data_IF_549175809214
#
_entry.id   IF_549175809214
#
_cell.length_a   1.000
_cell.length_b   1.000
_cell.length_c   1.000
_cell.angle_alpha   90.00
_cell.angle_beta   90.00
_cell.angle_gamma   90.00
#
_symmetry.space_group_name_H-M   'P 1'
#
loop_
_entity.id
_entity.type
_entity.pdbx_description
1 polymer ?
#
# COMPACT_ATOMS: atom_id res chain seq x y z
N UNK A 1 27.37 29.96 44.95
CA UNK A 1 27.04 28.66 43.91
C UNK A 1 27.25 29.16 42.53
N UNK A 2 28.33 29.07 42.14
CA UNK A 2 28.14 29.62 40.21
C UNK A 2 28.35 27.83 39.75
N UNK A 3 27.02 27.56 39.76
CA UNK A 3 26.92 26.47 39.07
C UNK A 3 26.15 26.37 37.18
N UNK A 4 27.05 26.48 36.50
CA UNK A 4 26.22 25.92 34.94
C UNK A 4 25.75 26.91 34.13
N UNK A 5 26.52 28.25 33.95
CA UNK A 5 26.56 29.38 32.66
C UNK A 5 26.93 27.91 31.44
N UNK A 6 28.66 27.43 31.38
CA UNK A 6 29.14 27.13 30.45
C UNK A 6 28.17 25.99 30.17
N UNK A 7 27.75 24.56 31.11
CA UNK A 7 27.28 23.32 31.14
C UNK A 7 25.71 23.43 29.94
N UNK A 8 25.04 24.83 30.23
CA UNK A 8 23.84 25.43 30.12
C UNK A 8 24.01 26.03 28.46
N UNK A 9 25.00 26.45 28.36
CA UNK A 9 25.78 27.12 26.96
C UNK A 9 25.77 25.86 25.98
N UNK A 10 26.54 24.53 26.45
CA UNK A 10 26.65 23.36 25.72
C UNK A 10 25.62 22.74 25.80
N UNK A 11 24.61 22.22 26.73
CA UNK A 11 23.36 21.65 26.45
C UNK A 11 22.79 22.75 25.40
N UNK A 12 22.63 24.34 25.17
CA UNK A 12 21.86 24.65 24.59
C UNK A 12 22.60 24.79 22.78
N UNK A 13 23.75 24.93 22.79
CA UNK A 13 24.63 24.62 21.09
C UNK A 13 23.90 22.72 20.74
N UNK A 14 24.25 21.95 21.55
CA UNK A 14 23.65 20.47 21.21
C UNK A 14 22.01 20.69 21.18
N UNK A 15 21.26 21.34 21.06
CA UNK A 15 20.19 21.65 21.42
C UNK A 15 19.35 22.25 20.29
N UNK A 16 20.07 22.88 19.41
CA UNK A 16 20.80 23.74 18.48
C UNK A 16 20.69 22.75 17.23
N UNK A 17 22.04 22.09 17.41
CA UNK A 17 22.47 21.10 16.66
C UNK A 17 21.49 19.88 16.07
N UNK A 18 20.60 19.59 17.15
CA UNK A 18 20.08 18.65 17.35
C UNK A 18 18.85 18.81 16.11
N UNK A 19 18.19 20.24 16.41
CA UNK A 19 17.41 20.93 15.93
C UNK A 19 17.50 21.39 14.45
N UNK A 20 18.60 21.66 13.57
CA UNK A 20 18.68 21.67 12.60
C UNK A 20 19.39 20.54 11.77
N UNK A 21 19.66 19.46 12.22
CA UNK A 21 20.24 17.90 11.86
C UNK A 21 18.45 17.28 11.72
N UNK A 22 17.62 17.72 12.66
CA UNK A 22 15.98 17.08 12.14
C UNK A 22 15.62 17.90 11.29
N UNK A 23 15.67 19.07 10.81
CA UNK A 23 15.28 20.05 9.95
C UNK A 23 15.34 19.41 8.71
N UNK A 24 16.99 18.92 8.42
CA UNK A 24 17.77 18.96 7.33
C UNK A 24 16.78 17.75 6.83
N UNK A 25 16.69 16.50 7.83
CA UNK A 25 15.93 14.86 7.54
C UNK A 25 14.91 15.14 7.34
N UNK A 26 14.01 16.07 7.63
CA UNK A 26 12.49 16.55 7.37
C UNK A 26 12.55 17.11 6.15
N UNK A 27 13.04 18.06 4.91
CA UNK A 27 13.60 18.34 4.26
C UNK A 27 13.95 17.55 3.03
N UNK A 28 14.44 16.90 3.48
CA UNK A 28 15.18 15.47 2.51
C UNK A 28 14.38 14.52 2.54
N UNK A 29 13.30 14.04 3.49
CA UNK A 29 13.10 12.82 3.40
C UNK A 29 11.17 12.74 2.12
N UNK A 30 11.29 12.30 1.07
CA UNK A 30 10.10 11.84 0.59
C UNK A 30 8.87 11.26 1.68
N UNK A 31 7.69 11.88 1.77
CA UNK A 31 5.96 12.16 2.49
C UNK A 31 6.20 10.99 3.29
N UNK A 32 6.76 9.25 2.65
CA UNK A 32 5.98 8.14 2.52
C UNK A 32 6.44 7.08 4.08
N UNK A 33 7.31 7.48 4.49
CA UNK A 33 7.56 6.84 6.13
C UNK A 33 8.07 7.27 7.33
N UNK A 34 7.18 7.35 8.42
CA UNK A 34 6.85 7.85 9.81
C UNK A 34 7.42 9.27 10.11
N UNK A 35 6.60 9.71 9.46
CA UNK A 35 6.75 11.43 9.60
C UNK A 35 6.15 11.80 11.18
N UNK A 36 5.11 11.07 11.39
CA UNK A 36 4.80 11.62 13.37
C UNK A 36 5.25 11.56 14.26
N UNK A 37 6.24 10.57 14.50
CA UNK A 37 6.72 10.52 15.34
C UNK A 37 8.48 11.78 15.46
N UNK A 38 8.79 11.82 14.64
CA UNK A 38 9.28 12.72 13.97
C UNK A 38 9.28 14.20 13.85
N UNK A 39 7.91 14.58 13.51
CA UNK A 39 6.75 15.62 13.57
C UNK A 39 7.04 16.08 15.11
N UNK A 40 6.60 15.19 16.04
CA UNK A 40 6.00 14.71 17.39
C UNK A 40 7.39 15.62 18.27
N UNK A 41 8.65 14.57 18.15
CA UNK A 41 10.12 14.89 18.79
C UNK A 41 10.55 16.43 17.98
N UNK A 42 10.54 16.50 17.27
CA UNK A 42 10.44 18.25 16.87
C UNK A 42 9.86 19.58 17.15
N UNK A 43 8.45 19.36 17.56
CA UNK A 43 7.29 20.04 18.29
C UNK A 43 8.13 20.23 19.19
N UNK A 44 8.42 18.61 20.36
CA UNK A 44 8.81 18.42 21.57
C UNK A 44 10.25 19.73 21.86
N UNK A 45 11.48 19.14 20.88
CA UNK A 45 12.03 20.05 20.95
C UNK A 45 11.93 21.52 20.79
N UNK A 46 11.31 22.08 20.09
CA UNK A 46 10.88 23.19 19.54
C UNK A 46 10.16 23.95 21.49
N UNK A 47 9.32 23.30 21.47
CA UNK A 47 8.47 23.88 23.07
C UNK A 47 9.37 23.36 24.40
N UNK A 48 10.64 23.09 23.99
CA UNK A 48 12.01 22.76 25.32
C UNK A 48 12.74 24.04 25.28
N UNK A 49 13.63 24.09 23.70
CA UNK A 49 13.67 25.29 23.21
C UNK A 49 13.38 26.82 23.44
N UNK A 50 12.50 26.98 23.11
CA UNK A 50 11.64 28.01 23.09
C UNK A 50 11.67 28.95 24.52
N UNK A 51 11.47 27.94 26.10
CA UNK A 51 11.73 28.26 27.02
C UNK A 51 13.29 29.12 27.83
N UNK A 52 14.24 28.36 27.11
CA UNK A 52 15.60 28.49 27.14
C UNK A 52 16.60 29.92 26.06
N UNK A 53 15.72 30.12 24.74
CA UNK A 53 16.68 30.76 23.75
C UNK A 53 15.13 31.36 23.13
N UNK A 54 15.22 32.95 22.81
CA UNK A 54 15.05 33.23 21.50
C UNK A 54 14.74 34.44 21.62
N UNK A 55 15.58 35.27 21.25
CA UNK A 55 15.12 36.92 21.17
C UNK A 55 14.59 37.45 19.85
N UNK A 56 13.94 36.17 18.88
CA UNK A 56 13.36 36.64 17.26
C UNK A 56 12.27 35.53 17.35
N UNK A 57 11.02 35.96 18.56
CA UNK A 57 9.87 35.43 18.07
C UNK A 57 9.13 35.12 16.95
N UNK A 58 10.13 35.80 15.93
CA UNK A 58 9.87 35.65 14.16
C UNK A 58 10.38 34.05 13.85
N UNK A 59 11.28 33.98 14.02
CA UNK A 59 11.90 32.51 13.85
C UNK A 59 11.10 31.20 14.49
N UNK A 60 10.50 31.26 15.70
CA UNK A 60 9.44 29.89 16.14
C UNK A 60 8.68 30.10 15.21
N UNK A 61 7.88 31.21 14.82
CA UNK A 61 6.80 31.66 14.65
C UNK A 61 6.51 31.02 12.47
N UNK A 62 7.90 31.11 11.96
CA UNK A 62 8.09 30.55 11.15
C UNK A 62 8.27 28.95 10.71
N UNK A 63 8.56 28.44 12.02
CA UNK A 63 8.95 27.22 12.23
C UNK A 63 7.79 26.24 12.30
N UNK A 64 7.21 27.41 12.95
CA UNK A 64 5.48 26.61 13.96
C UNK A 64 4.81 27.32 12.55
N UNK A 65 4.86 27.86 11.41
CA UNK A 65 3.89 28.04 10.63
C UNK A 65 4.28 27.09 9.44
N UNK A 66 5.47 26.65 8.97
CA UNK A 66 6.17 25.62 7.93
C UNK A 66 5.55 23.85 8.85
N UNK A 67 5.46 23.72 9.75
CA UNK A 67 5.07 22.29 10.21
C UNK A 67 3.81 22.41 10.51
N UNK A 68 2.59 23.78 10.02
CA UNK A 68 1.41 23.41 10.21
C UNK A 68 1.30 23.40 8.79
N UNK A 69 2.14 23.87 7.21
CA UNK A 69 1.87 23.70 6.13
C UNK A 69 1.82 22.23 5.62
N UNK A 70 3.25 21.47 6.64
CA UNK A 70 3.77 20.39 6.35
C UNK A 70 2.62 19.13 6.73
N UNK A 71 2.32 19.69 8.14
CA UNK A 71 1.22 18.60 8.50
C UNK A 71 -0.01 18.77 7.46
N UNK A 72 -0.77 20.17 7.44
CA UNK A 72 -1.89 19.96 6.32
C UNK A 72 -1.68 19.38 4.57
N UNK A 73 -0.09 19.43 4.22
CA UNK A 73 0.10 18.64 3.15
C UNK A 73 0.47 17.08 3.42
N UNK A 74 0.24 16.06 4.23
CA UNK A 74 0.54 15.06 4.83
C UNK A 74 -0.76 14.41 4.94
N UNK A 75 -2.07 15.62 5.81
CA UNK A 75 -3.10 14.85 5.89
C UNK A 75 -3.94 14.77 4.46
N UNK A 76 -3.64 15.80 3.52
CA UNK A 76 -4.23 15.74 2.24
C UNK A 76 -3.73 14.97 1.55
N UNK A 77 -2.21 14.21 1.29
CA UNK A 77 -1.85 13.23 0.62
C UNK A 77 -2.12 11.71 1.11
N UNK A 78 -2.13 12.05 2.71
CA UNK A 78 -2.88 10.78 3.31
C UNK A 78 -4.36 10.67 2.91
N UNK A 79 -5.15 11.85 2.97
CA UNK A 79 -6.10 11.74 2.46
C UNK A 79 -6.40 10.97 0.98
N UNK A 80 -6.08 11.30 0.05
CA UNK A 80 -5.44 11.07 -1.12
C UNK A 80 -5.56 9.69 -1.19
N UNK A 81 -4.09 9.05 -0.36
CA UNK A 81 -3.72 7.62 -0.33
C UNK A 81 -5.04 6.87 0.21
N UNK A 82 -5.63 7.29 1.50
CA UNK A 82 -7.00 6.43 1.47
C UNK A 82 -8.15 6.45 0.61
N UNK A 83 -8.00 7.57 -0.33
CA UNK A 83 -8.91 7.35 -1.29
C UNK A 83 -8.66 6.36 -2.20
N UNK A 84 -7.66 6.42 -2.51
CA UNK A 84 -6.93 5.53 -4.04
C UNK A 84 -6.90 4.25 -3.54
N UNK A 85 -6.46 3.81 -1.89
CA UNK A 85 -6.48 2.29 -1.53
C UNK A 85 -8.12 1.62 -1.99
N UNK A 86 -9.03 1.64 -1.74
CA UNK A 86 -10.18 1.53 -2.26
C UNK A 86 -10.05 0.50 -3.59
N UNK A 87 -10.09 1.13 -4.21
CA UNK A 87 -9.73 1.28 -6.01
C UNK A 87 -8.59 -0.13 -6.28
N UNK A 88 -7.81 0.25 -5.57
CA UNK A 88 -6.72 -0.92 -5.84
C UNK A 88 -6.91 -2.14 -5.04
N UNK A 89 -7.23 -2.14 -4.14
CA UNK A 89 -7.57 -2.95 -3.33
C UNK A 89 -8.63 -4.19 -3.91
N UNK A 90 -9.66 -2.74 -4.64
CA UNK A 90 -10.79 -3.93 -5.05
C UNK A 90 -10.00 -4.41 -6.48
N UNK A 91 -9.38 -3.68 -7.62
CA UNK A 91 -8.66 -3.69 -8.88
C UNK A 91 -7.81 -5.98 -8.06
N UNK A 92 -6.98 -5.27 -6.90
CA UNK A 92 -6.41 -6.44 -6.68
C UNK A 92 -7.04 -7.92 -6.48
N UNK A 93 -8.28 -7.70 -5.80
CA UNK A 93 -9.40 -9.08 -5.74
C UNK A 93 -10.01 -9.26 -7.24
N UNK A 94 -10.41 -8.72 -7.64
CA UNK A 94 -10.59 -8.92 -9.30
C UNK A 94 -9.57 -9.62 -10.10
N UNK A 95 -8.33 -9.14 -9.59
CA UNK A 95 -7.27 -9.97 -10.31
C UNK A 95 -7.17 -11.27 -9.78
N UNK A 96 -7.26 -11.24 -8.61
CA UNK A 96 -7.03 -12.96 -7.90
C UNK A 96 -8.36 -13.63 -8.01
N UNK A 97 -9.48 -13.07 -8.25
CA UNK A 97 -10.67 -14.21 -8.75
C UNK A 97 -10.37 -14.51 -10.30
N UNK A 98 -10.01 -13.48 -11.14
CA UNK A 98 -9.64 -14.01 -12.43
C UNK A 98 -8.23 -15.31 -12.71
N UNK A 99 -8.04 -14.76 -11.75
CA UNK A 99 -6.61 -16.35 -11.54
C UNK A 99 -7.53 -17.37 -11.54
N UNK A 100 -8.21 -17.13 -10.49
CA UNK A 100 -8.82 -18.52 -9.44
C UNK A 100 -9.48 -18.78 -10.52
N UNK A 101 -10.34 -18.64 -11.11
CA UNK A 101 -11.42 -19.20 -11.98
C UNK A 101 -11.07 -19.56 -13.47
N UNK A 102 -9.72 -19.18 -13.57
CA UNK A 102 -8.76 -19.80 -14.88
C UNK A 102 -8.52 -21.18 -14.17
N UNK A 103 -7.75 -21.12 -12.91
CA UNK A 103 -7.46 -22.43 -12.38
C UNK A 103 -8.78 -23.65 -12.15
N UNK A 104 -9.83 -22.74 -11.86
CA UNK A 104 -10.54 -24.02 -11.80
C UNK A 104 -11.39 -24.57 -13.02
N UNK A 105 -10.94 -23.92 -13.89
CA UNK A 105 -11.27 -24.38 -15.50
C UNK A 105 -10.63 -24.89 -15.92
N UNK A 106 -9.28 -24.92 -15.52
CA UNK A 106 -8.61 -25.97 -15.79
C UNK A 106 -8.65 -27.36 -14.46
N UNK A 107 -8.63 -27.23 -13.53
CA UNK A 107 -9.43 -27.88 -12.84
C UNK A 107 -10.85 -28.87 -13.22
N UNK A 108 -11.28 -28.11 -14.25
CA UNK A 108 -12.56 -29.09 -14.52
C UNK A 108 -12.06 -29.55 -16.15
N UNK A 109 -11.15 -29.23 -16.21
CA UNK A 109 -10.69 -29.69 -18.07
C UNK A 109 -9.70 -30.99 -17.44
N UNK A 110 -9.27 -31.18 -15.92
CA UNK A 110 -8.31 -32.64 -15.45
C UNK A 110 -9.48 -33.58 -15.14
N UNK A 111 -10.62 -33.16 -14.67
CA UNK A 111 -11.75 -33.78 -13.96
C UNK A 111 -12.80 -34.26 -14.60
N UNK A 112 -13.13 -33.80 -15.95
CA UNK A 112 -14.21 -34.02 -17.22
C UNK A 112 -13.85 -35.14 -17.82
N UNK A 113 -12.57 -35.90 -17.65
CA UNK A 113 -12.28 -37.16 -17.96
C UNK A 113 -11.49 -37.20 -19.50
N UNK A 114 -11.85 -36.27 -20.06
CA UNK A 114 -11.29 -36.20 -21.57
C UNK A 114 -9.79 -36.01 -21.79
N UNK A 115 -9.47 -37.54 -23.12
CA UNK A 115 -8.21 -37.74 -23.44
C UNK A 115 -7.17 -36.24 -24.03
N UNK A 116 -6.69 -35.66 -22.84
CA UNK A 116 -5.79 -34.99 -23.05
C UNK A 116 -4.27 -35.29 -22.75
N UNK A 117 -3.43 -34.54 -23.88
CA UNK A 117 -1.68 -34.94 -23.74
C UNK A 117 -1.32 -35.11 -22.32
N UNK A 118 -0.70 -36.03 -22.40
CA UNK A 118 -0.12 -36.02 -20.62
C UNK A 118 1.20 -34.94 -20.10
N UNK A 119 1.55 -34.62 -21.09
CA UNK A 119 2.22 -33.25 -20.96
C UNK A 119 1.79 -32.16 -20.53
N UNK A 120 0.64 -31.85 -21.03
CA UNK A 120 -0.43 -30.92 -20.80
C UNK A 120 -1.32 -31.28 -19.07
N UNK A 121 -1.50 -32.20 -19.12
CA UNK A 121 -1.97 -32.65 -17.76
C UNK A 121 -1.05 -32.49 -16.60
N UNK A 122 0.26 -32.81 -17.00
CA UNK A 122 1.30 -32.22 -15.96
C UNK A 122 1.39 -30.82 -15.60
N UNK A 123 1.32 -30.16 -17.00
CA UNK A 123 1.53 -28.94 -16.55
C UNK A 123 0.28 -28.16 -15.97
N UNK A 124 -0.63 -28.81 -16.43
CA UNK A 124 -1.62 -28.02 -15.51
C UNK A 124 -1.72 -28.63 -13.76
N UNK A 125 -1.44 -29.63 -13.46
CA UNK A 125 -1.03 -30.03 -12.11
C UNK A 125 -0.21 -29.45 -11.97
N UNK A 126 0.94 -28.86 -12.06
CA UNK A 126 2.15 -28.11 -11.30
C UNK A 126 1.10 -25.93 -11.40
N UNK A 127 0.46 -26.17 -12.32
CA UNK A 127 -0.46 -24.55 -11.89
C UNK A 127 -1.50 -24.45 -11.12
N UNK A 128 -1.97 -25.83 -10.40
CA UNK A 128 -2.72 -26.26 -9.48
C UNK A 128 -2.19 -26.38 -8.46
N UNK A 129 -0.93 -26.38 -8.05
CA UNK A 129 -0.20 -26.51 -7.16
C UNK A 129 -0.05 -25.38 -5.64
N UNK A 130 -0.78 -24.07 -6.42
CA UNK A 130 -1.33 -23.26 -5.09
C UNK A 130 -2.73 -23.77 -4.85
N UNK A 131 -3.08 -23.62 -3.87
CA UNK A 131 -4.51 -24.39 -3.61
C UNK A 131 -5.39 -22.93 -3.12
N UNK A 132 -4.85 -21.89 -3.21
CA UNK A 132 -5.79 -20.54 -2.38
C UNK A 132 -6.69 -20.19 -2.98
N UNK A 133 -6.67 -20.22 -4.54
CA UNK A 133 -7.15 -20.34 -5.38
C UNK A 133 -9.07 -20.61 -5.29
N UNK A 134 -9.05 -21.70 -4.10
CA UNK A 134 -10.48 -22.58 -4.57
C UNK A 134 -11.30 -21.48 -3.27
N UNK A 135 -10.02 -21.39 -1.74
CA UNK A 135 -10.91 -20.43 -0.89
C UNK A 135 -10.72 -18.99 -1.48
N UNK A 136 -10.02 -18.57 -2.03
CA UNK A 136 -10.35 -17.06 -3.20
C UNK A 136 -11.62 -17.16 -4.16
N UNK A 137 -12.15 -17.81 -4.82
CA UNK A 137 -13.33 -17.95 -5.23
C UNK A 137 -14.16 -18.38 -4.16
N UNK A 138 -14.38 -18.89 -3.33
CA UNK A 138 -15.49 -19.09 -2.26
C UNK A 138 -15.48 -17.92 -1.84
N UNK A 139 -14.79 -16.89 -1.35
CA UNK A 139 -14.44 -15.85 -0.36
C UNK A 139 -14.19 -14.17 -1.11
N UNK A 140 -14.44 -14.16 -2.30
CA UNK A 140 -13.97 -13.00 -2.79
C UNK A 140 -15.04 -12.19 -2.67
N UNK A 141 -16.36 -12.60 -3.14
CA UNK A 141 -17.53 -12.21 -2.53
C UNK A 141 -17.72 -11.45 -1.39
N UNK A 142 -17.71 -12.26 -0.79
CA UNK A 142 -17.62 -11.48 1.06
C UNK A 142 -16.18 -10.25 0.74
N UNK A 143 -15.34 -10.94 0.49
CA UNK A 143 -14.13 -9.53 0.68
C UNK A 143 -14.90 -8.29 -0.06
N UNK A 144 -15.32 -8.82 -1.31
CA UNK A 144 -15.79 -6.97 -2.21
C UNK A 144 -16.80 -6.58 -1.00
N UNK A 145 -17.83 -7.26 -0.62
CA UNK A 145 -19.08 -6.72 0.30
C UNK A 145 -18.24 -6.19 1.37
N UNK A 146 -17.30 -6.48 2.33
CA UNK A 146 -16.37 -6.14 3.06
C UNK A 146 -15.51 -4.73 2.89
N UNK A 147 -14.78 -4.38 1.59
CA UNK A 147 -14.26 -3.45 0.50
C UNK A 147 -14.72 -2.23 0.46
N UNK A 148 -16.30 -2.66 0.27
CA UNK A 148 -17.54 -1.48 -0.24
C UNK A 148 -18.04 -0.75 0.95
N UNK A 149 -18.23 -1.65 1.87
CA UNK A 149 -18.61 -0.78 3.31
C UNK A 149 -18.26 0.46 3.51
N UNK A 150 -16.43 0.43 4.07
CA UNK A 150 -15.89 1.72 4.54
C UNK A 150 -15.80 2.67 3.07
N UNK A 151 -15.30 2.03 2.05
CA UNK A 151 -15.30 2.44 0.78
C UNK A 151 -16.36 3.60 0.88
N UNK A 152 -17.73 3.53 0.85
CA UNK A 152 -18.95 4.06 0.45
C UNK A 152 -18.90 4.99 1.88
N UNK A 153 -18.59 4.47 2.93
CA UNK A 153 -18.42 5.50 4.31
C UNK A 153 -17.70 6.69 4.39
N UNK A 154 -16.45 6.35 3.52
CA UNK A 154 -15.21 7.45 3.20
C UNK A 154 -15.69 8.56 1.69
N UNK A 155 -16.85 7.87 1.23
CA UNK A 155 -17.24 8.73 0.06
C UNK A 155 -16.82 8.64 -1.12
N UNK A 156 -16.15 6.99 -1.19
CA UNK A 156 -15.35 6.39 -2.41
C UNK A 156 -16.62 5.43 -2.98
N UNK A 157 -17.63 5.95 -4.09
CA UNK A 157 -17.81 5.02 -4.62
C UNK A 157 -17.46 3.57 -5.97
N UNK A 158 -17.68 2.41 -4.83
CA UNK A 158 -16.76 1.72 -6.32
C UNK A 158 -17.77 0.82 -7.11
N UNK A 159 -16.64 0.94 -8.11
CA UNK A 159 -17.66 0.06 -9.77
C UNK A 159 -17.43 -1.43 -9.71
N UNK A 160 -18.65 -2.51 -8.96
CA UNK A 160 -19.00 -3.98 -9.36
C UNK A 160 -18.24 -4.36 -10.48
N UNK A 161 -17.38 -5.16 -10.40
CA UNK A 161 -17.13 -5.80 -11.79
C UNK A 161 -17.66 -7.19 -11.69
N UNK A 162 -18.82 -7.29 -12.79
CA UNK A 162 -19.61 -8.83 -13.18
C UNK A 162 -17.58 -9.57 -13.81
N UNK A 163 -17.21 -10.61 -12.85
CA UNK A 163 -16.23 -10.98 -13.87
C UNK A 163 -16.34 -12.40 -14.20
N UNK A 164 -16.45 -12.39 -15.50
CA UNK A 164 -16.93 -13.93 -15.86
C UNK A 164 -15.21 -14.39 -16.88
N UNK A 165 -15.45 -16.01 -16.69
CA UNK A 165 -14.17 -16.53 -17.49
C UNK A 165 -14.79 -17.11 -18.38
N UNK A 166 -14.68 -17.30 -19.50
CA UNK A 166 -15.05 -17.70 -20.82
C UNK A 166 -15.03 -19.42 -20.83
N UNK A 167 -15.92 -20.02 -21.02
CA UNK A 167 -15.40 -21.66 -21.12
C UNK A 167 -13.75 -21.97 -21.95
N UNK A 168 -13.06 -22.46 -21.06
CA UNK A 168 -11.85 -23.26 -22.17
C UNK A 168 -12.32 -24.04 -23.22
N UNK A 169 -12.05 -24.00 -24.35
CA UNK A 169 -12.54 -24.97 -25.37
C UNK A 169 -10.51 -25.91 -24.95
N UNK A 170 -11.43 -27.03 -24.86
CA UNK A 170 -9.94 -27.60 -24.30
C UNK A 170 -9.00 -28.87 -25.62
N UNK A 171 -9.49 -28.63 -27.07
CA UNK A 171 -8.95 -29.05 -28.13
C UNK A 171 -7.82 -28.59 -28.37
N UNK A 172 -6.96 -27.10 -28.06
CA UNK A 172 -6.21 -27.10 -27.96
C UNK A 172 -5.09 -26.68 -26.56
N UNK A 173 -4.36 -27.44 -26.94
CA UNK A 173 -3.31 -27.12 -25.04
C UNK A 173 -3.07 -25.74 -25.43
N UNK A 174 -2.07 -25.29 -26.33
CA UNK A 174 -1.02 -23.92 -26.33
C UNK A 174 -2.38 -22.99 -26.19
N UNK A 175 -3.26 -22.92 -26.92
CA UNK A 175 -4.28 -21.81 -26.68
C UNK A 175 -4.53 -21.67 -24.94
N UNK A 176 -4.98 -22.62 -24.08
CA UNK A 176 -5.00 -22.83 -22.83
C UNK A 176 -3.98 -22.27 -21.93
N UNK A 177 -2.99 -22.55 -22.66
CA UNK A 177 -1.45 -21.94 -21.80
C UNK A 177 -1.30 -20.52 -22.00
N UNK A 178 -1.31 -20.23 -23.41
CA UNK A 178 -1.80 -18.46 -23.12
C UNK A 178 -2.35 -18.15 -23.08
N UNK A 179 -3.36 -18.56 -22.92
CA UNK A 179 -4.82 -17.46 -21.93
C UNK A 179 -4.33 -17.14 -20.57
N UNK A 180 -3.82 -18.48 -20.12
CA UNK A 180 -3.16 -18.88 -18.72
C UNK A 180 -1.94 -17.47 -18.74
N UNK A 181 -1.29 -17.66 -19.39
CA UNK A 181 0.05 -16.50 -19.35
C UNK A 181 -0.36 -15.05 -19.25
N UNK A 182 -1.14 -14.46 -20.46
CA UNK A 182 -2.12 -13.98 -19.92
C UNK A 182 -2.92 -13.06 -18.76
N UNK A 183 -3.48 -14.16 -18.04
CA UNK A 183 -3.87 -13.73 -17.46
C UNK A 183 -2.92 -13.78 -15.90
N UNK A 184 -2.15 -14.43 -15.91
CA UNK A 184 -1.11 -14.24 -15.06
C UNK A 184 -0.22 -12.84 -15.26
N UNK A 185 0.34 -12.44 -16.42
CA UNK A 185 0.78 -11.58 -16.28
C UNK A 185 0.03 -10.38 -16.02
N UNK A 186 -1.01 -10.61 -16.74
CA UNK A 186 -2.25 -8.77 -15.68
C UNK A 186 -1.96 -9.06 -14.15
N UNK A 187 -2.31 -10.08 -13.59
CA UNK A 187 -1.91 -10.25 -12.21
C UNK A 187 -0.67 -9.89 -11.68
N UNK A 188 0.54 -10.39 -12.52
CA UNK A 188 1.79 -9.86 -11.99
C UNK A 188 1.84 -8.57 -12.23
N UNK A 189 1.72 -7.90 -13.33
CA UNK A 189 1.76 -6.81 -13.49
C UNK A 189 1.17 -5.83 -13.09
N UNK A 190 0.18 -6.13 -12.25
CA UNK A 190 -1.07 -5.51 -11.11
C UNK A 190 -0.22 -5.32 -9.83
N UNK A 191 0.42 -6.40 -9.61
CA UNK A 191 1.56 -6.51 -8.25
C UNK A 191 2.58 -5.50 -8.18
N UNK A 192 3.01 -6.19 -8.88
CA UNK A 192 4.23 -4.87 -9.73
C UNK A 192 4.10 -3.58 -9.42
N UNK A 193 3.02 -3.18 -10.11
CA UNK A 193 2.58 -1.77 -10.02
C UNK A 193 2.13 -1.06 -8.65
N UNK A 194 1.39 -1.81 -7.82
CA UNK A 194 0.47 -1.55 -6.81
C UNK A 194 1.63 -1.80 -5.35
N UNK A 195 2.04 -2.81 -5.29
CA UNK A 195 2.90 -3.09 -4.29
C UNK A 195 4.35 -2.70 -4.32
#
# INVERSE_FOLDING_TARGET
>A
MVVDSAAREAKLRKARQEYLVLRGKLKERKPYLYVKDDILAYVLLLNRTSGMVLETKSQVLAEVEYLKNLLAELEDEHAEAKRDRFPVRLSYLYAQRRKSMMLQEMYDILVKGKEIPDDFRRWIRQQLQDKDWIAILRDTNAAEDVLIRPANAEGVQLIKETINVEPIEDDNPELVKERFMVTYASYIKFISYYM
#
